data_IF_691717249077
#
_entry.id   IF_691717249077
#
_cell.length_a   1.000
_cell.length_b   1.000
_cell.length_c   1.000
_cell.angle_alpha   90.00
_cell.angle_beta   90.00
_cell.angle_gamma   90.00
#
_symmetry.space_group_name_H-M   'P 1'
#
loop_
_entity.id
_entity.type
_entity.pdbx_description
1 polymer ?
#
# COMPACT_ATOMS: atom_id res chain seq x y z
N UNK A 1 36.25 12.00 20.66
CA UNK A 1 35.68 10.76 19.97
C UNK A 1 35.12 9.90 21.09
N UNK A 2 33.61 9.46 21.01
CA UNK A 2 33.10 8.33 21.85
C UNK A 2 32.01 7.91 20.84
N UNK A 3 32.46 6.40 20.55
CA UNK A 3 31.60 5.71 19.90
C UNK A 3 30.46 5.13 21.03
N UNK A 4 29.44 5.00 20.14
CA UNK A 4 28.08 4.76 20.57
C UNK A 4 27.88 3.59 20.26
N UNK A 5 28.25 2.49 20.40
CA UNK A 5 27.46 1.17 19.74
C UNK A 5 25.93 0.94 20.22
N UNK A 6 24.87 1.44 19.31
CA UNK A 6 23.40 1.05 19.38
C UNK A 6 23.55 -0.55 19.14
N UNK A 7 23.81 -1.23 20.43
CA UNK A 7 23.55 -2.60 20.28
C UNK A 7 21.73 -2.54 20.01
N UNK A 8 21.53 -3.49 18.92
CA UNK A 8 19.70 -3.50 18.68
C UNK A 8 19.44 -4.07 19.42
N UNK A 9 18.52 -4.20 20.68
CA UNK A 9 17.71 -4.98 21.51
C UNK A 9 16.29 -5.30 21.16
N UNK A 10 16.49 -6.27 20.79
CA UNK A 10 15.03 -7.43 19.81
C UNK A 10 14.36 -7.68 20.81
N UNK A 11 13.48 -7.16 21.42
CA UNK A 11 12.43 -7.83 22.63
C UNK A 11 11.69 -8.72 21.98
N UNK A 12 11.79 -10.08 21.73
CA UNK A 12 11.01 -10.63 21.64
C UNK A 12 9.76 -10.75 22.59
N UNK A 13 8.37 -10.06 22.32
CA UNK A 13 7.29 -10.22 23.24
C UNK A 13 7.30 -11.55 22.73
N UNK A 14 6.85 -12.32 24.06
CA UNK A 14 6.55 -13.85 24.35
C UNK A 14 5.70 -13.44 24.99
N UNK A 15 4.44 -13.57 24.59
CA UNK A 15 2.93 -13.83 25.34
C UNK A 15 2.92 -15.45 25.99
N UNK A 16 3.56 -15.47 27.09
CA UNK A 16 2.89 -16.75 27.93
C UNK A 16 1.53 -16.78 27.90
N UNK A 17 0.70 -17.77 27.72
CA UNK A 17 -0.61 -18.03 28.15
C UNK A 17 -0.78 -18.18 29.53
N UNK A 18 -1.43 -16.95 30.24
CA UNK A 18 -1.84 -17.00 31.29
C UNK A 18 -3.32 -17.97 31.35
N UNK A 19 -3.12 -19.26 32.25
CA UNK A 19 -3.87 -20.46 32.54
C UNK A 19 -5.24 -19.99 33.75
N UNK A 20 -5.96 -18.59 33.17
CA UNK A 20 -7.01 -18.40 34.20
C UNK A 20 -7.74 -19.55 34.03
N UNK A 21 -8.72 -19.59 34.69
CA UNK A 21 -10.18 -20.10 35.05
C UNK A 21 -11.06 -18.64 34.77
N UNK A 22 -11.17 -18.75 33.61
CA UNK A 22 -12.21 -17.82 33.21
C UNK A 22 -13.42 -18.02 33.67
N UNK A 23 -14.51 -17.24 34.04
CA UNK A 23 -15.65 -17.77 34.32
C UNK A 23 -16.09 -17.57 32.96
N UNK A 24 -17.39 -17.80 32.34
CA UNK A 24 -17.66 -18.23 31.30
C UNK A 24 -18.16 -16.78 30.90
N UNK A 25 -17.25 -16.13 30.56
CA UNK A 25 -17.44 -14.44 29.64
C UNK A 25 -18.08 -14.90 28.37
N UNK A 26 -19.54 -13.82 28.02
CA UNK A 26 -20.42 -14.50 27.06
C UNK A 26 -19.12 -13.95 25.96
N UNK A 27 -19.33 -15.10 25.02
CA UNK A 27 -17.79 -15.13 24.11
C UNK A 27 -18.70 -14.21 22.65
N UNK A 28 -17.87 -13.36 22.08
CA UNK A 28 -18.47 -12.58 21.05
C UNK A 28 -18.57 -13.79 20.05
N UNK A 29 -19.72 -13.74 19.21
CA UNK A 29 -19.93 -14.86 17.81
C UNK A 29 -19.11 -13.66 16.79
N UNK A 30 -18.51 -14.63 15.46
CA UNK A 30 -18.18 -13.93 14.65
C UNK A 30 -19.19 -12.95 13.76
N UNK A 31 -20.34 -13.21 13.71
CA UNK A 31 -21.68 -12.57 13.01
C UNK A 31 -22.09 -11.23 14.24
N UNK A 32 -21.57 -10.79 15.49
CA UNK A 32 -21.44 -9.93 15.85
C UNK A 32 -20.27 -9.09 15.82
N UNK A 33 -19.50 -9.43 15.12
CA UNK A 33 -18.11 -8.47 15.23
C UNK A 33 -17.89 -8.23 13.67
N UNK A 34 -18.58 -6.67 13.66
CA UNK A 34 -18.73 -6.29 12.16
C UNK A 34 -16.90 -5.38 12.04
N UNK A 35 -16.43 -5.41 10.61
CA UNK A 35 -15.13 -5.26 10.29
C UNK A 35 -15.71 -4.70 9.27
N UNK A 36 -14.63 -3.53 9.00
CA UNK A 36 -14.58 -2.10 7.74
C UNK A 36 -13.00 -2.88 7.07
N UNK A 37 -12.19 -3.07 7.94
CA UNK A 37 -10.72 -3.52 7.73
C UNK A 37 -9.97 -2.77 8.01
N UNK A 38 -8.54 -2.99 7.76
CA UNK A 38 -7.18 -2.19 8.23
C UNK A 38 -6.96 -1.45 6.89
N UNK A 39 -6.10 -0.31 7.49
CA UNK A 39 -5.79 0.72 6.38
C UNK A 39 -5.14 0.11 5.11
N UNK A 40 -3.94 -1.16 5.79
CA UNK A 40 -3.20 -1.75 4.28
C UNK A 40 -3.21 -2.96 4.14
N UNK A 41 -3.39 -4.03 5.34
CA UNK A 41 -3.18 -5.29 4.97
C UNK A 41 -4.64 -5.66 4.54
N UNK A 42 -4.80 -6.20 3.51
CA UNK A 42 -6.14 -6.46 2.78
C UNK A 42 -6.85 -7.48 3.01
N UNK A 43 -7.83 -8.51 2.95
CA UNK A 43 -8.62 -9.18 3.58
C UNK A 43 -8.51 -10.44 2.74
N UNK A 44 -7.95 -12.17 3.25
CA UNK A 44 -8.21 -13.18 3.33
C UNK A 44 -9.92 -13.57 2.74
N UNK A 45 -10.54 -12.94 2.98
CA UNK A 45 -12.08 -13.91 2.81
C UNK A 45 -11.91 -13.08 1.37
N UNK A 46 -13.03 -13.98 0.21
CA UNK A 46 -13.84 -13.74 -0.82
C UNK A 46 -15.20 -12.99 -0.50
N UNK A 47 -15.62 -12.43 -1.13
CA UNK A 47 -17.07 -12.09 -1.06
C UNK A 47 -17.74 -13.19 -1.81
N UNK A 48 -19.10 -13.13 -1.20
CA UNK A 48 -20.27 -14.14 -1.20
C UNK A 48 -20.26 -14.26 -2.71
N UNK A 49 -20.47 -15.28 -3.47
CA UNK A 49 -21.75 -14.97 -5.05
C UNK A 49 -22.57 -13.95 -4.90
N UNK A 50 -22.57 -12.96 -6.05
CA UNK A 50 -23.47 -11.87 -5.97
C UNK A 50 -23.20 -10.77 -5.47
N UNK A 51 -22.42 -10.71 -4.39
CA UNK A 51 -22.28 -9.74 -3.59
C UNK A 51 -21.52 -8.62 -4.65
N UNK A 52 -21.25 -7.03 -3.63
CA UNK A 52 -20.07 -6.03 -4.42
C UNK A 52 -20.15 -5.23 -3.64
N UNK A 53 -18.69 -5.35 -3.76
CA UNK A 53 -18.07 -4.55 -2.08
C UNK A 53 -17.41 -2.76 -3.40
N UNK A 54 -17.85 -1.91 -2.49
CA UNK A 54 -17.43 -0.12 -3.43
C UNK A 54 -16.87 -0.04 -1.77
N UNK A 55 -15.66 -0.02 -1.84
CA UNK A 55 -14.62 0.94 -0.93
C UNK A 55 -13.84 1.94 -1.16
N UNK A 56 -14.27 3.55 -1.35
CA UNK A 56 -13.41 4.48 -1.49
C UNK A 56 -12.56 4.95 -0.24
N UNK A 57 -11.66 4.99 -0.96
CA UNK A 57 -10.14 5.42 -0.14
C UNK A 57 -10.04 6.56 -0.90
N UNK A 58 -10.12 8.06 0.62
CA UNK A 58 -8.74 9.39 0.31
C UNK A 58 -7.76 9.03 1.11
N UNK A 59 -6.76 10.11 0.94
CA UNK A 59 -5.59 10.46 1.53
C UNK A 59 -4.50 11.23 1.05
N UNK A 60 -3.69 11.83 2.17
CA UNK A 60 -2.91 12.42 1.75
C UNK A 60 -1.65 12.16 2.31
N UNK A 61 -0.51 11.82 1.18
CA UNK A 61 0.76 11.52 1.21
C UNK A 61 1.29 12.92 1.85
N UNK A 62 2.00 13.18 3.33
CA UNK A 62 2.45 14.59 3.43
C UNK A 62 4.31 13.90 3.31
N UNK A 63 4.77 14.11 2.27
CA UNK A 63 6.44 13.89 2.66
C UNK A 63 7.24 15.20 3.27
N UNK A 64 7.46 14.51 4.39
CA UNK A 64 8.62 15.81 4.65
C UNK A 64 9.95 15.70 5.11
N UNK A 65 10.67 14.81 3.75
CA UNK A 65 11.94 14.49 3.63
C UNK A 65 11.88 12.64 3.51
N UNK A 66 13.62 12.23 3.37
CA UNK A 66 13.75 11.28 3.01
C UNK A 66 14.62 10.30 3.99
N UNK A 67 14.94 9.31 3.82
CA UNK A 67 16.14 8.63 4.50
C UNK A 67 16.73 8.39 3.07
N UNK A 68 18.09 8.30 3.59
CA UNK A 68 19.26 8.15 2.84
C UNK A 68 19.85 6.63 2.50
N UNK A 69 20.74 6.68 2.12
CA UNK A 69 21.44 5.69 1.59
C UNK A 69 22.05 4.53 2.58
N UNK A 70 22.12 5.43 3.86
CA UNK A 70 22.35 5.09 5.13
C UNK A 70 21.34 4.83 6.16
N UNK A 71 19.63 5.08 5.72
CA UNK A 71 19.03 5.12 6.71
C UNK A 71 18.65 6.06 7.28
N UNK A 72 19.41 7.40 7.21
CA UNK A 72 19.33 8.72 8.34
C UNK A 72 18.25 9.75 7.29
N UNK A 73 17.51 9.81 8.06
CA UNK A 73 16.52 11.15 8.00
C UNK A 73 17.25 12.35 7.58
N UNK A 74 16.58 12.86 6.62
CA UNK A 74 17.03 13.95 5.81
C UNK A 74 15.61 14.78 5.72
N UNK A 75 15.61 15.92 6.51
CA UNK A 75 14.26 16.84 6.16
C UNK A 75 14.29 17.45 4.61
N UNK A 76 13.41 17.43 3.98
CA UNK A 76 12.58 18.46 2.81
C UNK A 76 11.71 19.24 2.87
N UNK A 77 11.35 20.17 1.42
CA UNK A 77 10.28 20.25 1.63
C UNK A 77 9.18 19.60 1.58
N UNK A 78 8.14 20.05 2.25
CA UNK A 78 6.78 19.27 2.69
C UNK A 78 6.19 19.64 0.65
N UNK A 79 5.55 18.25 0.43
CA UNK A 79 5.19 17.90 -0.70
C UNK A 79 3.94 17.20 -0.36
N UNK A 80 2.58 17.70 -0.70
CA UNK A 80 1.00 16.74 -0.57
C UNK A 80 0.97 16.11 -2.02
N UNK A 81 0.47 14.74 -1.51
CA UNK A 81 -0.05 13.91 -2.44
C UNK A 81 -1.45 13.54 -2.60
N UNK A 82 -2.50 14.53 -3.00
CA UNK A 82 -3.65 14.00 -2.26
C UNK A 82 -3.88 12.79 -3.15
N UNK A 83 -4.72 12.09 -3.21
CA UNK A 83 -4.98 10.94 -3.55
C UNK A 83 -6.39 10.37 -3.12
N UNK A 84 -6.90 9.19 -4.45
CA UNK A 84 -7.79 8.37 -3.68
C UNK A 84 -7.63 7.19 -4.89
N UNK A 85 -8.42 6.24 -4.16
CA UNK A 85 -8.62 4.40 -5.07
C UNK A 85 -9.32 4.19 -4.56
N UNK A 86 -10.66 3.17 -5.07
CA UNK A 86 -11.23 2.37 -4.88
C UNK A 86 -11.43 1.03 -5.14
N UNK A 87 -11.74 0.23 -4.44
CA UNK A 87 -12.10 -1.00 -4.40
C UNK A 87 -13.44 -1.54 -5.35
N UNK A 88 -13.53 -1.91 -6.48
CA UNK A 88 -14.81 -2.10 -6.77
C UNK A 88 -14.60 -3.67 -7.31
N UNK A 89 -15.35 -4.51 -6.08
CA UNK A 89 -14.63 -6.02 -6.18
C UNK A 89 -16.23 -6.57 -6.29
N UNK A 90 -16.67 -7.75 -6.96
CA UNK A 90 -17.69 -8.51 -7.11
C UNK A 90 -17.38 -9.96 -6.76
N UNK A 91 -18.40 -10.44 -6.40
CA UNK A 91 -17.99 -12.26 -5.59
C UNK A 91 -19.11 -12.62 -7.01
N UNK A 92 -17.68 -13.46 -7.62
CA UNK A 92 -18.26 -14.42 -8.99
C UNK A 92 -18.48 -15.75 -8.64
N UNK A 93 -17.86 -16.25 -7.33
CA UNK A 93 -18.44 -17.41 -6.70
C UNK A 93 -18.09 -17.18 -5.40
N UNK A 94 -18.59 -18.06 -3.80
CA UNK A 94 -18.12 -17.96 -2.80
C UNK A 94 -16.68 -18.30 -2.78
N UNK A 95 -15.83 -18.72 -3.54
CA UNK A 95 -14.01 -18.72 -3.26
C UNK A 95 -13.43 -17.69 -4.60
N UNK A 96 -14.36 -17.23 -5.35
CA UNK A 96 -13.71 -16.24 -6.47
C UNK A 96 -14.26 -15.17 -6.44
N UNK A 97 -13.28 -13.75 -6.14
CA UNK A 97 -13.67 -12.89 -6.09
C UNK A 97 -13.02 -11.69 -7.31
N UNK A 98 -13.62 -10.94 -8.30
CA UNK A 98 -12.74 -10.34 -9.46
C UNK A 98 -12.89 -8.65 -8.97
N UNK A 99 -12.32 -7.52 -9.68
CA UNK A 99 -12.83 -6.76 -9.38
C UNK A 99 -11.56 -5.55 -10.17
N UNK A 100 -12.01 -4.31 -9.96
CA UNK A 100 -10.99 -3.10 -10.72
C UNK A 100 -11.14 -2.08 -9.53
N UNK A 101 -9.69 -1.55 -9.39
CA UNK A 101 -9.42 -0.61 -8.63
C UNK A 101 -8.94 0.71 -9.05
N UNK A 102 -9.52 1.95 -9.86
CA UNK A 102 -9.35 3.30 -9.99
C UNK A 102 -8.25 4.04 -9.46
N UNK A 103 -7.19 4.56 -9.35
CA UNK A 103 -7.09 5.59 -8.80
C UNK A 103 -6.58 6.85 -9.15
N UNK A 104 -6.95 7.82 -8.50
CA UNK A 104 -7.17 9.41 -8.50
C UNK A 104 -5.88 9.88 -7.88
N UNK A 105 -5.63 11.35 -8.55
CA UNK A 105 -4.52 11.88 -7.51
C UNK A 105 -4.67 13.20 -8.24
N UNK A 106 -3.66 14.43 -7.08
CA UNK A 106 -3.20 15.64 -7.33
C UNK A 106 -2.06 16.29 -5.78
N UNK A 107 -0.93 16.51 -6.80
CA UNK A 107 0.58 17.05 -6.43
C UNK A 107 0.50 18.55 -6.00
N UNK A 108 0.17 18.90 -4.86
CA UNK A 108 0.90 19.91 -4.26
C UNK A 108 2.61 20.04 -3.85
N UNK A 109 3.61 20.53 -5.01
CA UNK A 109 5.12 20.53 -4.54
C UNK A 109 5.56 21.43 -3.57
N UNK A 110 4.54 22.73 -3.70
CA UNK A 110 5.17 23.62 -2.71
C UNK A 110 6.23 24.21 -3.58
N UNK A 111 7.30 23.88 -4.11
CA UNK A 111 7.96 24.46 -4.69
C UNK A 111 7.94 23.84 -6.27
N UNK A 112 7.60 24.92 -7.31
CA UNK A 112 7.61 24.22 -8.73
C UNK A 112 6.22 24.60 -8.76
N UNK A 113 5.16 23.80 -10.27
CA UNK A 113 3.88 23.68 -10.18
C UNK A 113 3.66 22.62 -9.99
N UNK A 114 2.34 22.56 -9.70
CA UNK A 114 1.67 21.79 -9.08
C UNK A 114 0.58 20.87 -10.17
N UNK A 115 0.35 19.93 -10.10
CA UNK A 115 -0.32 19.18 -10.92
C UNK A 115 -1.80 20.11 -11.28
N UNK A 116 -1.49 20.10 -12.30
CA UNK A 116 -3.15 21.01 -13.42
C UNK A 116 -4.55 21.04 -12.92
N UNK A 117 -4.63 19.58 -12.35
CA UNK A 117 -5.99 19.38 -12.05
C UNK A 117 -5.98 18.00 -11.44
N UNK A 118 -6.91 16.88 -10.95
CA UNK A 118 -7.19 15.67 -10.55
C UNK A 118 -7.09 15.04 -11.74
N UNK A 119 -5.70 14.45 -11.41
CA UNK A 119 -5.38 13.29 -12.96
C UNK A 119 -5.87 11.54 -12.37
N UNK A 120 -6.23 10.81 -13.40
CA UNK A 120 -6.09 9.79 -13.50
C UNK A 120 -4.80 8.60 -13.07
N UNK A 121 -4.55 8.08 -11.86
CA UNK A 121 -3.08 7.55 -11.97
C UNK A 121 -3.68 5.86 -12.55
N UNK A 122 -2.73 5.17 -12.59
CA UNK A 122 -2.93 3.90 -12.88
C UNK A 122 -4.17 2.70 -12.49
N UNK A 123 -5.03 1.89 -13.30
CA UNK A 123 -6.31 0.89 -12.96
C UNK A 123 -5.40 -0.22 -12.47
N UNK A 124 -5.95 -0.87 -11.69
CA UNK A 124 -5.38 -2.79 -11.38
C UNK A 124 -6.57 -3.16 -11.28
N UNK A 125 -6.61 -4.34 -12.09
CA UNK A 125 -7.48 -5.40 -12.42
C UNK A 125 -7.03 -6.55 -10.75
N UNK A 126 -7.98 -7.14 -10.07
CA UNK A 126 -7.79 -7.62 -9.35
C UNK A 126 -8.68 -9.49 -9.57
N UNK A 127 -7.83 -9.93 -9.28
CA UNK A 127 -8.34 -11.70 -8.94
C UNK A 127 -8.16 -12.43 -7.85
N UNK A 128 -8.75 -13.10 -7.05
CA UNK A 128 -8.60 -13.54 -5.76
C UNK A 128 -9.23 -14.50 -5.35
N UNK A 129 -8.56 -16.04 -5.06
CA UNK A 129 -9.15 -17.06 -5.11
C UNK A 129 -8.72 -17.83 -3.41
N UNK A 130 -9.28 -17.67 -2.83
CA UNK A 130 -9.94 -18.41 -1.48
C UNK A 130 -9.35 -20.02 -1.73
N UNK A 131 -8.16 -20.58 -1.04
CA UNK A 131 -7.18 -21.56 -0.71
C UNK A 131 -8.12 -22.23 0.29
N UNK A 132 -8.44 -21.49 1.59
CA UNK A 132 -9.23 -22.13 2.74
C UNK A 132 -9.68 -21.25 3.49
N UNK A 133 -10.73 -21.47 4.26
CA UNK A 133 -12.24 -20.66 5.02
C UNK A 133 -11.41 -21.29 6.59
N UNK A 134 -11.42 -20.28 7.36
CA UNK A 134 -11.03 -20.41 8.94
C UNK A 134 -12.49 -21.20 9.31
N UNK A 135 -12.73 -21.80 10.41
CA UNK A 135 -14.03 -22.26 11.29
C UNK A 135 -13.56 -22.01 12.34
N UNK A 136 -14.74 -21.94 13.10
CA UNK A 136 -14.55 -21.73 14.61
C UNK A 136 -14.00 -22.84 15.14
N UNK A 137 -13.14 -22.75 16.38
CA UNK A 137 -12.47 -24.14 16.68
C UNK A 137 -11.25 -24.53 15.72
N UNK A 138 -11.38 -24.15 14.67
CA UNK A 138 -10.36 -24.51 13.77
C UNK A 138 -9.14 -23.97 13.94
N UNK A 139 -8.21 -24.84 13.40
CA UNK A 139 -6.79 -24.59 13.23
C UNK A 139 -6.28 -23.36 11.75
N UNK A 140 -6.88 -23.56 11.13
CA UNK A 140 -7.29 -23.57 9.54
C UNK A 140 -7.66 -21.88 9.49
N UNK A 141 -6.26 -20.77 9.32
CA UNK A 141 -6.94 -20.04 8.40
C UNK A 141 -7.55 -19.38 7.43
N UNK A 142 -8.21 -18.43 7.52
CA UNK A 142 -8.70 -17.86 5.76
C UNK A 142 -7.09 -17.83 5.25
N UNK A 143 -7.37 -18.13 3.81
CA UNK A 143 -6.51 -17.75 3.03
C UNK A 143 -6.76 -17.86 1.13
N UNK A 144 -6.06 -16.97 1.00
CA UNK A 144 -6.33 -16.76 -0.42
C UNK A 144 -4.98 -16.36 -1.22
N UNK A 145 -5.21 -16.86 -2.50
CA UNK A 145 -4.25 -16.48 -3.59
C UNK A 145 -4.74 -14.87 -4.52
N UNK A 146 -4.09 -13.69 -4.57
CA UNK A 146 -4.45 -12.99 -5.03
C UNK A 146 -3.42 -12.53 -6.08
N UNK A 147 -4.18 -12.60 -7.35
CA UNK A 147 -3.28 -11.87 -8.90
C UNK A 147 -3.57 -10.35 -9.07
N UNK A 148 -2.99 -9.54 -9.12
CA UNK A 148 -3.31 -8.54 -9.75
C UNK A 148 -2.57 -7.56 -10.95
N UNK A 149 -3.24 -7.37 -11.82
CA UNK A 149 -2.56 -6.44 -13.11
C UNK A 149 -2.81 -4.88 -12.57
N UNK A 150 -1.69 -4.14 -13.13
CA UNK A 150 -1.96 -2.53 -12.85
C UNK A 150 -1.30 -2.42 -14.11
N UNK A 151 -2.68 -1.71 -14.63
CA UNK A 151 -2.26 -1.16 -16.35
C UNK A 151 -1.59 0.41 -16.27
N UNK A 152 -0.90 0.83 -17.28
CA UNK A 152 -0.19 2.47 -17.42
C UNK A 152 -1.46 2.93 -17.84
N UNK A 153 -2.47 3.19 -17.06
CA UNK A 153 -3.36 4.68 -17.96
C UNK A 153 -3.06 5.62 -17.27
N UNK A 154 -1.96 6.02 -16.40
CA UNK A 154 -2.11 7.52 -15.54
C UNK A 154 -1.11 7.94 -16.65
N UNK A 155 -1.06 9.31 -16.66
CA UNK A 155 0.48 10.07 -17.19
C UNK A 155 1.71 9.65 -16.23
N UNK A 156 2.77 9.27 -17.14
CA UNK A 156 4.33 8.96 -16.52
C UNK A 156 5.32 9.82 -17.10
N UNK A 157 5.33 10.17 -18.65
CA UNK A 157 5.95 10.91 -19.37
C UNK A 157 5.37 11.79 -20.09
N UNK A 158 5.80 13.07 -21.07
CA UNK A 158 5.72 14.32 -21.47
C UNK A 158 5.15 14.94 -21.02
N UNK A 159 5.72 15.09 -20.02
CA UNK A 159 4.99 16.24 -18.50
C UNK A 159 5.55 18.05 -18.56
N UNK A 160 6.05 17.76 -20.02
CA UNK A 160 7.07 18.74 -19.99
C UNK A 160 7.01 20.15 -18.60
N UNK A 161 6.63 20.62 -18.80
CA UNK A 161 7.03 21.60 -16.92
C UNK A 161 6.67 21.64 -16.05
N UNK A 162 5.63 20.49 -15.99
CA UNK A 162 4.85 19.83 -14.76
C UNK A 162 4.64 18.38 -14.43
N UNK A 163 6.20 17.86 -13.75
CA UNK A 163 6.28 17.02 -13.13
C UNK A 163 5.28 16.20 -12.53
N UNK A 164 4.67 16.86 -11.83
CA UNK A 164 3.27 16.83 -10.79
C UNK A 164 2.44 16.48 -11.59
N UNK A 165 1.67 16.20 -12.58
CA UNK A 165 1.08 15.65 -13.38
C UNK A 165 1.11 14.10 -13.96
N UNK A 166 2.39 13.67 -12.99
CA UNK A 166 2.89 12.09 -13.49
C UNK A 166 2.37 11.79 -12.40
N UNK A 167 1.01 10.80 -12.57
CA UNK A 167 0.55 9.73 -12.01
C UNK A 167 0.66 8.39 -12.24
N UNK A 168 0.88 7.95 -12.91
CA UNK A 168 1.69 6.56 -13.38
C UNK A 168 2.72 6.44 -13.61
N UNK A 169 2.80 4.90 -13.51
CA UNK A 169 4.50 4.22 -13.58
C UNK A 169 4.69 4.41 -15.48
N UNK A 170 3.49 4.07 -16.39
CA UNK A 170 3.97 3.75 -17.67
C UNK A 170 4.12 2.17 -17.63
N UNK A 171 4.65 1.68 -16.73
CA UNK A 171 4.79 0.05 -17.15
C UNK A 171 3.60 -0.46 -16.62
N UNK A 172 3.29 -2.02 -17.44
CA UNK A 172 2.36 -2.86 -16.82
C UNK A 172 3.41 -3.72 -15.40
N UNK A 173 2.40 -3.97 -14.54
CA UNK A 173 2.44 -4.18 -13.29
C UNK A 173 2.09 -5.43 -12.42
N UNK A 174 2.33 -6.79 -12.91
CA UNK A 174 1.66 -7.96 -12.40
C UNK A 174 2.38 -8.87 -10.62
N UNK A 175 1.51 -8.83 -9.66
CA UNK A 175 1.23 -8.85 -8.65
C UNK A 175 0.91 -10.38 -8.09
N UNK A 176 1.55 -11.16 -7.58
CA UNK A 176 0.97 -12.07 -7.16
C UNK A 176 1.32 -12.03 -5.43
N UNK A 177 -0.30 -12.25 -4.57
CA UNK A 177 0.14 -12.32 -3.51
C UNK A 177 -0.38 -13.38 -2.36
N UNK A 178 -0.13 -13.90 -1.60
CA UNK A 178 -0.73 -14.92 -0.25
C UNK A 178 -1.21 -14.02 0.82
N UNK A 179 -2.73 -13.93 0.77
CA UNK A 179 -3.18 -13.20 2.08
C UNK A 179 -4.18 -14.49 3.35
N UNK A 180 -3.47 -14.24 4.20
CA UNK A 180 -4.05 -14.84 5.39
C UNK A 180 -4.94 -14.47 6.48
N UNK A 181 -5.85 -14.77 6.70
CA UNK A 181 -6.83 -14.11 7.98
C UNK A 181 -7.25 -15.39 9.17
N UNK A 182 -6.60 -14.84 10.74
CA UNK A 182 -7.09 -15.76 11.36
C UNK A 182 -8.09 -15.18 12.74
N UNK A 183 -8.77 -15.48 13.41
CA UNK A 183 -9.61 -15.08 14.60
C UNK A 183 -8.83 -15.59 16.10
N UNK A 184 -9.09 -14.78 16.77
CA UNK A 184 -8.49 -15.14 18.30
C UNK A 184 -9.76 -14.95 18.88
N UNK A 185 -9.81 -15.44 20.54
CA UNK A 185 -10.92 -15.02 21.06
C UNK A 185 -10.13 -14.37 22.58
N UNK A 186 -9.74 -13.35 22.65
CA UNK A 186 -9.22 -12.76 23.90
C UNK A 186 -9.83 -12.97 25.58
N UNK A 187 -8.92 -12.91 26.35
CA UNK A 187 -9.61 -14.03 27.82
C UNK A 187 -10.93 -12.95 28.43
N UNK A 188 -11.13 -11.75 27.67
CA UNK A 188 -12.55 -10.93 27.71
C UNK A 188 -14.13 -11.01 26.71
N UNK A 189 -13.43 -12.34 26.07
CA UNK A 189 -14.68 -12.70 24.68
C UNK A 189 -14.45 -12.11 24.07
N UNK A 190 -13.79 -11.08 23.70
CA UNK A 190 -14.06 -10.27 21.73
C UNK A 190 -13.00 -10.85 21.25
N UNK A 191 -13.21 -10.60 20.13
CA UNK A 191 -12.23 -10.83 18.93
C UNK A 191 -11.04 -10.40 18.75
N UNK A 192 -10.08 -10.77 18.23
CA UNK A 192 -8.59 -10.17 17.43
C UNK A 192 -8.99 -10.91 16.15
N UNK A 193 -8.94 -10.23 15.12
CA UNK A 193 -8.84 -11.05 13.88
C UNK A 193 -7.01 -9.97 13.50
N UNK A 194 -6.43 -11.46 13.29
CA UNK A 194 -5.57 -11.45 12.80
C UNK A 194 -5.13 -10.79 11.43
N UNK A 195 -3.96 -10.72 10.74
CA UNK A 195 -4.14 -10.91 9.40
C UNK A 195 -2.13 -10.48 8.76
N UNK A 196 -2.10 -11.53 7.77
CA UNK A 196 -0.26 -11.81 7.43
C UNK A 196 -0.92 -11.75 5.70
N UNK A 197 -0.07 -10.80 5.17
CA UNK A 197 -0.18 -11.20 3.77
C UNK A 197 1.39 -10.79 2.76
N UNK A 198 1.58 -11.95 2.43
CA UNK A 198 2.69 -11.57 1.46
C UNK A 198 2.53 -11.07 -0.11
N UNK A 199 3.62 -10.09 -0.58
CA UNK A 199 3.26 -9.59 -1.96
C UNK A 199 4.61 -9.86 -3.19
N UNK A 200 4.75 -10.07 -3.94
CA UNK A 200 5.66 -10.01 -4.82
C UNK A 200 5.42 -9.32 -5.96
N UNK A 201 5.75 -8.22 -7.16
CA UNK A 201 5.25 -7.33 -7.58
C UNK A 201 6.36 -7.32 -8.82
N UNK A 202 6.45 -7.68 -10.34
CA UNK A 202 6.96 -7.63 -11.22
C UNK A 202 6.63 -6.55 -12.54
N UNK A 203 7.54 -5.29 -12.51
CA UNK A 203 7.23 -4.88 -13.68
C UNK A 203 8.02 -4.51 -14.60
N UNK A 204 7.00 -4.53 -16.12
CA UNK A 204 7.83 -4.68 -17.36
C UNK A 204 8.42 -3.42 -17.64
N UNK A 205 9.47 -3.36 -18.41
CA UNK A 205 10.05 -2.32 -19.34
C UNK A 205 9.25 -1.30 -20.02
N UNK A 206 9.53 0.23 -19.59
CA UNK A 206 8.97 0.99 -20.90
C UNK A 206 9.70 2.27 -21.05
N UNK A 207 8.88 2.35 -22.03
CA UNK A 207 9.47 3.31 -22.71
C UNK A 207 9.05 5.03 -22.67
N UNK A 208 10.47 5.72 -22.31
CA UNK A 208 10.16 6.96 -21.89
C UNK A 208 10.76 8.24 -22.82
N UNK A 209 10.06 9.42 -22.78
CA UNK A 209 9.87 10.45 -23.57
C UNK A 209 10.05 11.74 -23.03
N UNK A 210 11.21 12.56 -23.16
CA UNK A 210 10.99 13.86 -22.63
C UNK A 210 11.30 13.91 -20.61
N UNK A 211 10.63 14.98 -20.37
CA UNK A 211 10.05 14.88 -18.41
C UNK A 211 9.50 14.01 -18.26
N UNK A 212 9.72 13.15 -17.13
CA UNK A 212 8.93 11.62 -16.70
C UNK A 212 8.83 11.86 -15.58
N UNK A 213 8.23 10.80 -14.33
CA UNK A 213 8.03 10.70 -13.50
C UNK A 213 9.34 9.82 -12.86
N UNK A 214 10.10 8.69 -14.10
CA UNK A 214 11.61 8.51 -13.45
C UNK A 214 12.61 9.55 -13.90
N UNK A 215 12.89 10.98 -13.40
CA UNK A 215 13.14 12.17 -13.06
C UNK A 215 14.29 12.64 -14.95
N UNK A 216 13.71 11.97 -15.65
CA UNK A 216 13.90 12.35 -16.74
C UNK A 216 13.93 13.89 -17.67
N UNK A 217 14.60 14.43 -18.50
CA UNK A 217 14.59 15.94 -18.63
C UNK A 217 14.03 15.92 -20.18
N UNK A 218 13.41 16.78 -20.74
CA UNK A 218 13.03 17.33 -22.01
C UNK A 218 14.23 16.97 -23.17
N UNK A 219 13.77 16.35 -23.91
CA UNK A 219 14.55 15.83 -25.38
C UNK A 219 14.73 14.16 -24.80
N UNK A 220 15.07 13.90 -23.52
CA UNK A 220 15.47 12.67 -23.24
C UNK A 220 15.19 11.49 -24.35
N UNK A 221 15.56 10.48 -24.60
CA UNK A 221 14.76 8.90 -25.09
C UNK A 221 15.34 7.98 -24.69
N UNK A 222 14.73 7.26 -24.29
CA UNK A 222 14.82 5.90 -23.78
C UNK A 222 14.24 4.96 -23.22
N UNK A 223 14.30 3.81 -22.18
CA UNK A 223 13.17 3.46 -21.27
C UNK A 223 13.64 3.60 -20.03
N UNK A 224 12.86 3.39 -19.27
CA UNK A 224 13.48 2.84 -17.37
C UNK A 224 12.92 0.90 -17.66
N UNK A 225 13.49 0.13 -16.68
CA UNK A 225 13.37 -0.78 -16.08
C UNK A 225 12.77 -0.55 -14.75
N UNK A 226 11.16 -0.50 -14.17
CA UNK A 226 11.03 -0.45 -12.82
C UNK A 226 11.62 -1.59 -12.32
N UNK A 227 12.03 -1.42 -10.64
CA UNK A 227 12.57 -2.86 -9.63
C UNK A 227 11.13 -3.56 -9.47
N UNK A 228 11.48 -4.42 -8.97
CA UNK A 228 10.47 -5.54 -8.55
C UNK A 228 10.31 -5.25 -6.83
N UNK A 229 8.71 -5.09 -6.57
CA UNK A 229 8.61 -4.82 -4.98
C UNK A 229 8.22 -6.10 -4.22
N UNK A 230 8.80 -6.64 -3.15
CA UNK A 230 8.79 -7.67 -2.15
C UNK A 230 8.19 -6.40 -1.09
N UNK A 231 6.61 -7.29 -0.54
CA UNK A 231 6.11 -6.70 0.50
C UNK A 231 5.24 -7.64 1.56
N UNK A 232 5.63 -6.93 2.87
CA UNK A 232 5.01 -8.05 4.06
C UNK A 232 3.97 -7.35 4.74
N UNK A 233 2.90 -7.68 5.10
CA UNK A 233 2.11 -6.93 6.05
C UNK A 233 1.41 -7.70 7.06
N UNK A 234 1.11 -7.28 8.09
CA UNK A 234 0.75 -7.76 9.14
C UNK A 234 -0.50 -6.31 9.85
N UNK A 235 -1.54 -7.27 10.49
CA UNK A 235 -2.59 -6.47 11.14
C UNK A 235 -3.21 -7.10 12.25
N UNK A 236 -3.70 -6.36 13.08
CA UNK A 236 -4.44 -6.32 14.01
C UNK A 236 -5.73 -6.10 14.45
N UNK A 237 -6.43 -6.39 14.27
CA UNK A 237 -7.99 -5.62 14.38
C UNK A 237 -9.01 -6.13 15.85
N UNK A 238 -9.02 -5.37 16.31
CA UNK A 238 -9.98 -5.79 18.18
C UNK A 238 -11.20 -4.90 18.14
N UNK A 239 -11.70 -6.24 18.25
CA UNK A 239 -13.44 -5.93 18.03
C UNK A 239 -13.93 -5.33 19.73
N UNK A 240 -13.89 -3.77 19.75
CA UNK A 240 -14.27 -3.10 20.80
C UNK A 240 -15.35 -3.37 21.27
N UNK A 241 -16.15 -3.10 20.60
CA UNK A 241 -17.59 -3.99 20.82
C UNK A 241 -18.19 -4.36 19.29
N UNK A 242 -19.62 -4.55 19.04
CA UNK A 242 -20.29 -4.93 17.72
C UNK A 242 -19.80 -3.76 16.45
N UNK A 243 -19.65 -2.06 16.96
CA UNK A 243 -19.70 -1.13 16.55
C UNK A 243 -17.90 -1.08 15.99
N UNK A 244 -17.30 -0.46 16.78
CA UNK A 244 -16.03 -0.19 16.89
C UNK A 244 -15.10 -1.01 17.04
N UNK A 245 -13.93 -1.24 15.75
CA UNK A 245 -12.99 -1.82 16.39
C UNK A 245 -11.49 -0.78 15.94
N UNK A 246 -10.61 -1.05 17.29
CA UNK A 246 -8.70 -0.77 16.50
C UNK A 246 -8.35 -1.20 15.71
N UNK A 247 -7.41 -0.63 15.23
CA UNK A 247 -6.70 -1.29 14.41
C UNK A 247 -5.02 -1.00 14.06
N UNK A 248 -4.31 -2.06 13.85
CA UNK A 248 -3.02 -1.61 13.47
C UNK A 248 -2.61 -2.47 12.73
N UNK A 249 -1.67 -2.09 11.68
CA UNK A 249 -1.20 -2.43 10.73
C UNK A 249 0.44 -2.42 10.87
N UNK A 250 1.35 -3.07 10.80
CA UNK A 250 2.31 -3.40 10.31
C UNK A 250 2.72 -3.82 8.98
N UNK A 251 3.81 -3.03 8.29
CA UNK A 251 4.15 -3.06 6.75
C UNK A 251 5.77 -3.07 6.51
N UNK A 252 6.52 -4.07 5.88
CA UNK A 252 7.48 -3.86 5.37
C UNK A 252 7.48 -3.99 4.13
N UNK A 253 7.96 -3.00 3.09
CA UNK A 253 8.32 -3.31 1.35
C UNK A 253 10.43 -2.83 1.26
N UNK A 254 10.31 -3.50 0.09
CA UNK A 254 11.50 -3.89 -0.73
C UNK A 254 11.61 -3.43 -2.30
N UNK A 255 12.46 -2.50 -2.63
CA UNK A 255 11.86 -2.52 -4.53
C UNK A 255 13.53 -2.13 -4.49
N UNK A 256 13.87 -3.27 -5.58
CA UNK A 256 15.14 -3.59 -6.14
C UNK A 256 15.71 -2.62 -6.86
N UNK A 257 14.79 -1.21 -6.96
CA UNK A 257 15.55 -0.08 -7.58
C UNK A 257 15.09 -0.05 -9.35
N UNK A 258 15.04 1.20 -9.49
CA UNK A 258 14.93 1.45 -10.83
C UNK A 258 16.03 1.91 -12.07
N UNK A 259 16.07 1.28 -13.19
CA UNK A 259 17.04 1.35 -14.09
C UNK A 259 16.86 2.03 -15.16
N UNK A 260 17.64 3.32 -15.44
CA UNK A 260 17.18 4.22 -16.99
C UNK A 260 18.23 4.05 -18.09
N UNK A 261 18.12 4.12 -18.85
CA UNK A 261 19.04 3.94 -19.92
C UNK A 261 18.44 4.77 -21.61
N UNK A 262 18.88 5.63 -21.96
CA UNK A 262 18.62 5.99 -23.30
C UNK A 262 19.59 7.12 -23.65
N UNK A 263 19.05 8.22 -24.32
CA UNK A 263 19.44 9.68 -24.59
C UNK A 263 19.44 10.61 -24.02
N UNK A 264 20.19 11.64 -23.45
CA UNK A 264 19.86 12.89 -23.55
C UNK A 264 19.96 13.70 -24.75
N UNK A 265 19.21 15.04 -24.84
CA UNK A 265 19.65 15.85 -25.85
C UNK A 265 20.34 17.01 -25.00
N UNK A 266 21.59 17.37 -25.31
CA UNK A 266 22.39 18.37 -24.68
C UNK A 266 22.14 19.53 -25.38
N UNK A 267 21.47 20.62 -24.93
CA UNK A 267 22.06 21.67 -25.68
C UNK A 267 23.19 22.91 -25.35
N UNK A 268 23.75 23.11 -25.93
CA UNK A 268 25.06 24.20 -25.63
C UNK A 268 25.41 25.40 -26.62
N UNK A 269 26.30 25.95 -26.45
CA UNK A 269 26.92 26.57 -27.73
C UNK A 269 27.35 26.36 -28.84
N UNK A 270 26.75 24.53 -29.45
CA UNK A 270 27.10 24.10 -30.81
C UNK A 270 25.62 23.78 -30.70
N UNK A 271 25.91 22.97 -31.72
CA UNK A 271 24.72 21.96 -32.17
C UNK A 271 24.05 21.00 -31.46
N UNK A 272 22.50 21.13 -31.08
CA UNK A 272 21.68 19.78 -30.03
C UNK A 272 22.52 18.80 -30.59
N UNK A 273 23.61 17.93 -29.40
CA UNK A 273 24.11 17.03 -29.35
C UNK A 273 22.94 15.80 -28.97
N UNK A 274 22.65 14.30 -29.25
CA UNK A 274 22.51 13.19 -27.88
C UNK A 274 23.35 12.42 -27.57
N UNK A 275 23.54 12.53 -26.42
CA UNK A 275 24.70 12.33 -25.37
C UNK A 275 23.73 10.92 -24.77
N UNK A 276 24.63 9.75 -24.57
CA UNK A 276 24.35 7.90 -23.83
C UNK A 276 23.81 9.23 -22.08
N UNK A 277 22.99 8.33 -21.55
CA UNK A 277 22.31 8.73 -20.86
C UNK A 277 21.87 6.93 -19.83
N UNK A 278 22.42 7.54 -18.59
CA UNK A 278 22.24 6.12 -18.12
C UNK A 278 21.90 6.61 -16.36
N UNK A 279 20.68 6.41 -15.21
CA UNK A 279 20.64 6.67 -13.75
C UNK A 279 20.32 5.07 -13.66
N UNK A 280 20.30 4.94 -11.86
CA UNK A 280 19.88 4.14 -11.14
C UNK A 280 20.00 3.83 -9.82
N UNK A 281 18.47 4.01 -9.39
CA UNK A 281 18.04 4.42 -8.22
C UNK A 281 18.71 4.09 -7.22
N UNK A 282 19.17 2.79 -7.27
CA UNK A 282 19.47 1.48 -6.42
C UNK A 282 18.28 0.95 -5.71
N UNK A 283 18.47 0.11 -4.71
CA UNK A 283 17.33 -0.46 -4.00
C UNK A 283 16.86 0.24 -2.52
N UNK A 284 15.97 0.27 -2.37
CA UNK A 284 15.15 0.95 -1.26
C UNK A 284 14.55 -0.03 -0.40
N UNK A 285 13.63 0.11 0.77
CA UNK A 285 13.26 -0.28 1.66
C UNK A 285 12.67 0.66 2.77
N UNK A 286 11.36 0.43 2.76
CA UNK A 286 10.78 1.04 4.19
C UNK A 286 9.90 0.09 5.33
N UNK A 287 9.91 0.51 6.40
CA UNK A 287 9.06 0.11 7.04
C UNK A 287 7.98 1.10 7.96
N UNK A 288 6.69 0.24 8.09
CA UNK A 288 5.64 1.86 8.88
C UNK A 288 4.87 0.87 9.95
N UNK A 289 3.94 1.70 10.03
CA UNK A 289 2.39 1.25 10.94
C UNK A 289 1.37 2.32 10.59
N UNK A 290 0.20 1.45 10.56
CA UNK A 290 -1.07 2.86 10.61
C UNK A 290 -2.08 2.36 11.75
N UNK A 291 -2.03 2.88 12.57
CA UNK A 291 -3.22 2.86 13.52
C UNK A 291 -4.52 3.18 12.97
N UNK A 292 -5.54 2.66 13.75
CA UNK A 292 -6.80 3.30 12.87
C UNK A 292 -7.83 2.83 13.84
N UNK A 293 -9.10 3.66 13.77
CA UNK A 293 -10.57 2.95 14.28
C UNK A 293 -11.29 3.24 12.92
N UNK A 294 -12.16 1.79 13.58
CA UNK A 294 -13.27 1.66 12.52
C UNK A 294 -14.43 2.16 13.28
N UNK A 295 -15.12 2.31 12.95
CA UNK A 295 -17.00 2.31 12.53
C UNK A 295 -18.00 1.66 11.87
N UNK A 296 -18.24 0.69 12.23
CA UNK A 296 -19.37 0.10 11.90
C UNK A 296 -21.07 -0.20 12.01
N UNK A 297 -21.50 0.56 11.27
CA UNK A 297 -23.22 1.08 11.19
C UNK A 297 -23.58 -0.48 11.10
N UNK A 298 -23.49 -1.50 9.96
CA UNK A 298 -23.63 -2.58 10.11
C UNK A 298 -22.74 -3.22 9.24
N UNK A 299 -23.34 -4.80 9.47
CA UNK A 299 -22.06 -5.77 9.08
C UNK A 299 -21.89 -5.61 7.70
N UNK A 300 -22.46 -4.53 6.92
CA UNK A 300 -22.13 -4.12 5.55
C UNK A 300 -21.92 -2.92 5.19
N UNK A 301 -21.69 -2.29 5.90
CA UNK A 301 -21.43 -0.21 5.99
C UNK A 301 -20.51 -0.07 7.70
N UNK A 302 -19.30 0.03 6.69
CA UNK A 302 -18.80 0.93 7.74
C UNK A 302 -17.45 2.15 6.92
N UNK A 303 -17.09 2.40 8.14
CA UNK A 303 -15.42 3.53 8.22
C UNK A 303 -14.27 3.59 8.81
N UNK A 304 -13.58 3.66 8.37
CA UNK A 304 -12.17 3.90 8.55
C UNK A 304 -11.25 5.02 8.29
N UNK A 305 -10.76 4.98 9.64
CA UNK A 305 -9.83 7.06 9.61
C UNK A 305 -8.62 5.99 10.68
N UNK A 306 -7.87 6.32 9.90
CA UNK A 306 -6.21 6.42 10.46
C UNK A 306 -4.77 7.03 10.34
N UNK A 307 -4.04 6.86 10.27
CA UNK A 307 -2.85 6.90 9.72
C UNK A 307 -1.29 6.70 9.75
N UNK A 308 -0.76 6.23 8.19
CA UNK A 308 -0.02 5.67 8.06
C UNK A 308 1.30 6.16 7.88
N UNK A 309 2.14 5.73 9.08
CA UNK A 309 3.45 6.13 9.19
C UNK A 309 4.66 5.43 8.47
N UNK A 310 5.47 5.78 7.65
CA UNK A 310 6.93 5.39 7.30
C UNK A 310 8.13 5.62 8.39
N UNK A 311 7.70 4.86 9.39
CA UNK A 311 9.22 4.60 10.37
C UNK A 311 9.90 4.38 10.07
N UNK A 312 10.61 4.06 9.46
CA UNK A 312 12.55 3.95 8.51
C UNK A 312 12.24 3.20 7.49
N UNK A 313 13.67 3.40 6.89
CA UNK A 313 13.25 3.51 5.33
C UNK A 313 15.00 3.48 5.07
N UNK A 314 15.40 3.57 4.12
CA UNK A 314 16.86 3.60 2.97
C UNK A 314 16.81 3.69 1.54
N UNK A 315 17.00 5.34 1.35
CA UNK A 315 16.65 5.73 -0.66
C UNK A 315 14.94 5.81 -0.44
N UNK A 316 14.64 6.11 0.69
CA UNK A 316 12.95 6.32 0.31
C UNK A 316 12.10 7.57 0.80
N UNK A 317 10.98 8.11 0.48
CA UNK A 317 10.60 9.25 0.97
C UNK A 317 10.27 9.09 2.65
N UNK A 318 10.45 9.61 3.57
CA UNK A 318 9.66 9.75 4.97
C UNK A 318 8.63 10.53 4.82
N UNK A 319 7.11 9.44 5.21
CA UNK A 319 6.12 10.87 4.57
C UNK A 319 5.09 9.95 6.20
N UNK A 320 3.98 10.83 5.86
CA UNK A 320 2.60 10.48 7.20
C UNK A 320 1.57 10.71 6.29
N UNK A 321 0.78 9.50 6.41
CA UNK A 321 -0.22 9.49 5.16
C UNK A 321 -1.48 9.62 6.14
N UNK A 322 -2.62 10.21 6.72
CA UNK A 322 -3.81 10.49 6.76
C UNK A 322 -4.61 9.83 5.85
N UNK A 323 -5.45 9.01 5.92
CA UNK A 323 -6.24 7.76 5.28
C UNK A 323 -7.39 8.03 6.16
N UNK A 324 -8.75 8.25 4.79
CA UNK A 324 -10.14 7.65 5.19
C UNK A 324 -10.61 6.72 4.48
N UNK A 325 -11.58 5.72 4.57
CA UNK A 325 -12.18 4.77 3.63
C UNK A 325 -14.21 4.29 4.36
N UNK A 326 -14.94 4.71 3.32
CA UNK A 326 -15.97 3.72 3.33
C UNK A 326 -16.26 2.37 2.89
N UNK A 327 -16.49 1.40 3.28
CA UNK A 327 -16.78 0.10 2.98
C UNK A 327 -17.87 -0.06 2.98
N UNK A 328 -18.28 -0.35 1.91
CA UNK A 328 -20.16 -0.87 1.85
C UNK A 328 -20.05 -2.25 0.75
N UNK A 329 -20.67 -2.89 1.53
CA UNK A 329 -21.32 -4.44 0.79
C UNK A 329 -22.77 -4.31 0.31
N UNK A 330 -23.07 -4.75 -0.70
CA UNK A 330 -23.89 -4.71 -1.56
C UNK A 330 -24.95 -6.12 -1.83
#
# INVERSE_FOLDING_TARGET
MLKYSLSTLATLIVFLPLSGTAAETDRQSLDDAWWTGPIVAAGAATLPAGHTLIEPYVYDVITRGRYDGDGNYRSSDTVHSYGSLTYMLYGVTDSFTAGVIPTFGFNDVGSGADSSGIGVGDVTLQAQFRLSQFREGGRVPTSSLVLQQTLPTGKYDQLGTRPSDGLGAGAYTTSLALHSQYYLWMPNGRILRTRFNVAYALSDSVAVADTSVYGTREGFRGHAEPGDTFSLYSAWEYSVTNNWVLALDAFYQHDSGTHIRGTDLVTGNAEPERVPFRADSGSSWRFGIAPAIEYNWTSRVGVIVGVRWFAAGRNTGASITPVAAINMVY
#
